data_IF_333518539065
#
_entry.id   IF_333518539065
#
_cell.length_a   1.000
_cell.length_b   1.000
_cell.length_c   1.000
_cell.angle_alpha   90.00
_cell.angle_beta   90.00
_cell.angle_gamma   90.00
#
_symmetry.space_group_name_H-M   'P 1'
#
loop_
_entity.id
_entity.type
_entity.pdbx_description
1 polymer ?
#
# COMPACT_ATOMS: atom_id res chain seq x y z
N UNK A 1 2.83 -0.76 -6.41
CA UNK A 1 2.28 -0.08 -7.48
C UNK A 1 3.26 0.83 -7.90
N UNK A 2 3.41 1.50 -9.23
CA UNK A 2 4.02 2.24 -9.53
C UNK A 2 2.74 3.67 -10.68
N UNK A 3 3.36 4.41 -10.60
CA UNK A 3 2.37 5.08 -11.26
C UNK A 3 1.94 4.69 -12.99
N UNK A 4 0.84 5.04 -13.21
CA UNK A 4 0.51 4.38 -14.50
C UNK A 4 0.63 5.22 -16.02
N UNK A 5 1.89 5.77 -15.88
CA UNK A 5 2.50 6.58 -16.94
C UNK A 5 3.68 5.88 -16.61
N UNK A 6 4.54 4.78 -16.43
CA UNK A 6 5.00 4.20 -16.39
C UNK A 6 5.24 3.01 -17.55
N UNK A 7 4.39 2.53 -17.68
CA UNK A 7 3.90 1.59 -18.26
C UNK A 7 3.82 -0.14 -18.19
N UNK A 8 3.35 -1.05 -18.14
CA UNK A 8 2.63 -2.28 -17.49
C UNK A 8 4.06 -3.52 -17.56
N UNK A 9 4.71 -3.26 -18.14
CA UNK A 9 6.60 -3.84 -17.99
C UNK A 9 6.96 -3.51 -16.45
N UNK A 10 7.10 -1.73 -16.70
CA UNK A 10 7.86 -1.36 -15.43
C UNK A 10 7.00 -1.95 -14.07
N UNK A 11 5.43 -1.52 -14.38
CA UNK A 11 4.48 -1.76 -13.35
C UNK A 11 4.81 -3.19 -12.86
N UNK A 12 4.56 -3.91 -13.62
CA UNK A 12 4.85 -5.86 -13.15
C UNK A 12 6.24 -5.72 -12.37
N UNK A 13 7.43 -5.20 -13.02
CA UNK A 13 8.83 -5.71 -12.68
C UNK A 13 8.75 -5.03 -11.15
N UNK A 14 8.24 -3.64 -10.60
CA UNK A 14 8.36 -2.84 -9.47
C UNK A 14 7.22 -4.00 -8.27
N UNK A 15 6.08 -4.76 -9.11
CA UNK A 15 5.44 -5.30 -8.35
C UNK A 15 6.57 -6.72 -7.86
N UNK A 16 6.74 -7.26 -8.69
CA UNK A 16 7.74 -8.27 -8.49
C UNK A 16 8.91 -8.61 -8.02
N UNK A 17 9.57 -7.18 -7.74
CA UNK A 17 10.70 -6.68 -6.99
C UNK A 17 9.85 -6.63 -5.37
N UNK A 18 9.22 -6.09 -4.94
CA UNK A 18 8.58 -5.93 -3.77
C UNK A 18 8.00 -7.30 -3.04
N UNK A 19 7.73 -7.89 -4.08
CA UNK A 19 6.64 -9.57 -3.93
C UNK A 19 8.21 -10.53 -3.25
N UNK A 20 9.39 -10.20 -4.52
CA UNK A 20 10.73 -11.61 -4.02
C UNK A 20 11.19 -10.84 -2.72
N UNK A 21 11.31 -9.39 -2.29
CA UNK A 21 11.97 -8.69 -1.34
C UNK A 21 11.09 -9.26 -0.11
N UNK A 22 10.00 -9.52 -0.01
CA UNK A 22 9.12 -9.66 1.21
C UNK A 22 9.16 -11.32 1.79
N UNK A 23 9.56 -12.08 0.58
CA UNK A 23 9.51 -13.69 0.61
C UNK A 23 11.14 -13.92 1.36
N UNK A 24 12.00 -13.21 0.24
CA UNK A 24 13.18 -13.57 1.13
C UNK A 24 13.46 -12.89 2.59
N UNK A 25 12.71 -11.75 2.72
CA UNK A 25 13.04 -11.31 4.54
C UNK A 25 11.99 -11.84 5.14
N UNK A 26 10.76 -12.84 4.73
CA UNK A 26 10.01 -13.56 5.14
C UNK A 26 9.07 -12.24 6.25
N UNK A 27 8.49 -11.25 5.41
CA UNK A 27 7.91 -9.96 6.21
C UNK A 27 6.96 -9.69 5.86
N UNK A 28 5.85 -9.29 6.21
CA UNK A 28 4.64 -9.12 5.80
C UNK A 28 4.38 -7.94 4.52
N UNK A 29 3.55 -7.93 3.77
CA UNK A 29 3.92 -7.21 2.82
C UNK A 29 2.19 -6.65 2.35
N UNK A 30 2.22 -5.81 2.35
CA UNK A 30 1.31 -4.80 1.70
C UNK A 30 1.20 -4.78 0.23
N UNK A 31 0.95 -5.03 -0.72
CA UNK A 31 0.49 -5.02 -2.12
C UNK A 31 0.63 -3.37 -3.11
N UNK A 32 -0.31 -3.03 -1.93
CA UNK A 32 -0.21 -1.72 -2.74
C UNK A 32 -1.20 -0.72 -0.99
N UNK A 33 -0.95 0.11 -0.45
CA UNK A 33 -1.20 0.91 0.66
C UNK A 33 -2.32 2.08 0.53
N UNK A 34 -1.99 2.51 -0.55
CA UNK A 34 -2.96 3.59 -1.39
C UNK A 34 -4.48 2.80 -1.75
N UNK A 35 -4.62 1.06 -1.99
CA UNK A 35 -5.78 0.85 -2.09
C UNK A 35 -7.11 1.82 -1.74
N UNK A 36 -7.92 1.91 -2.66
CA UNK A 36 -9.25 2.84 -2.81
C UNK A 36 -8.94 4.03 -2.58
N UNK A 37 -7.64 4.33 -2.48
CA UNK A 37 -7.41 6.21 -2.41
C UNK A 37 -6.99 6.47 -3.72
N UNK A 38 -5.55 5.81 -4.22
CA UNK A 38 -5.50 6.86 -5.61
C UNK A 38 -6.11 6.62 -6.52
N UNK A 39 -5.56 8.12 -7.11
CA UNK A 39 -6.95 8.61 -8.06
C UNK A 39 -7.81 8.70 -7.92
N UNK A 40 -8.46 8.76 -6.39
CA UNK A 40 -10.12 9.30 -6.40
C UNK A 40 -10.22 10.42 -5.89
N UNK A 41 -10.53 11.39 -6.61
CA UNK A 41 -10.88 12.94 -6.24
C UNK A 41 -10.90 13.43 -5.46
N UNK A 42 -11.91 13.03 -4.39
CA UNK A 42 -12.58 13.58 -3.74
C UNK A 42 -11.10 13.14 -2.25
N UNK A 43 -10.56 11.68 -2.72
CA UNK A 43 -9.49 11.16 -1.56
C UNK A 43 -8.22 12.09 -1.72
N UNK A 44 -7.75 12.45 -2.56
CA UNK A 44 -6.59 13.13 -3.77
C UNK A 44 -6.68 15.10 -2.89
N UNK A 45 -5.44 15.42 -2.66
CA UNK A 45 -5.51 16.56 -3.04
C UNK A 45 -5.11 17.16 -4.49
N UNK A 46 -5.60 18.40 -4.97
CA UNK A 46 -5.30 18.78 -6.36
C UNK A 46 -4.31 18.05 -7.33
N UNK A 47 -3.36 17.58 -6.94
CA UNK A 47 -2.37 16.87 -7.97
C UNK A 47 -2.87 15.22 -8.36
N UNK A 48 -3.96 14.75 -7.44
CA UNK A 48 -4.48 13.77 -8.11
C UNK A 48 -3.61 12.36 -8.02
N UNK A 49 -2.63 12.64 -6.70
CA UNK A 49 -1.99 12.03 -6.08
C UNK A 49 -1.68 11.53 -5.35
N UNK A 50 -1.29 12.46 -4.42
CA UNK A 50 -1.38 12.38 -2.90
C UNK A 50 -2.60 12.45 -2.22
N UNK A 51 -3.28 11.72 -0.81
CA UNK A 51 -4.49 11.85 -0.42
C UNK A 51 -4.19 12.92 0.58
N UNK A 52 -5.44 13.13 0.36
CA UNK A 52 -5.96 14.51 1.62
C UNK A 52 -6.13 13.95 2.82
N UNK A 53 -6.58 14.70 3.49
CA UNK A 53 -7.16 14.33 4.89
C UNK A 53 -7.64 13.16 5.17
N UNK A 54 -8.85 12.86 4.36
CA UNK A 54 -9.47 11.84 4.57
C UNK A 54 -9.34 10.39 4.03
N UNK A 55 -8.44 11.00 2.55
CA UNK A 55 -7.71 9.77 2.25
C UNK A 55 -7.02 9.42 2.94
N UNK A 56 -5.90 9.60 3.44
CA UNK A 56 -4.97 9.32 4.38
C UNK A 56 -5.42 9.05 5.71
N UNK A 57 -6.71 9.01 6.01
CA UNK A 57 -7.66 7.72 7.65
C UNK A 57 -7.64 6.77 6.57
N UNK A 58 -8.08 6.33 5.69
CA UNK A 58 -8.32 5.15 4.60
C UNK A 58 -7.43 4.41 4.41
N UNK A 59 -5.79 5.53 4.07
CA UNK A 59 -4.65 4.86 4.37
C UNK A 59 -4.29 4.48 5.49
N UNK A 60 -4.32 4.64 6.64
CA UNK A 60 -4.09 4.24 7.89
C UNK A 60 -4.73 2.93 8.16
N UNK A 61 -6.13 3.18 7.87
CA UNK A 61 -6.71 1.90 8.14
C UNK A 61 -6.36 0.88 7.61
N UNK A 62 -6.18 0.81 6.20
CA UNK A 62 -5.35 -0.19 5.01
C UNK A 62 -3.98 -0.70 5.59
N UNK A 63 -3.39 -0.30 6.36
CA UNK A 63 -2.19 -0.33 6.88
C UNK A 63 -2.25 -1.05 8.49
N UNK A 64 -3.09 -0.46 9.26
CA UNK A 64 -3.82 -1.35 10.12
C UNK A 64 -4.31 -2.69 9.84
N UNK A 65 -5.40 -2.52 9.19
CA UNK A 65 -5.52 -4.35 8.75
C UNK A 65 -4.17 -5.26 8.39
N UNK A 66 -3.46 -4.50 8.44
CA UNK A 66 -2.11 -5.75 7.91
C UNK A 66 -1.57 -5.56 9.15
N UNK A 67 -1.13 -4.72 10.09
CA UNK A 67 -0.38 -5.06 11.08
C UNK A 67 -1.32 -5.37 12.06
N UNK A 68 -2.45 -5.28 12.22
CA UNK A 68 -3.48 -5.88 13.75
C UNK A 68 -3.11 -7.83 13.90
N UNK A 69 -3.13 -8.47 12.76
CA UNK A 69 -2.92 -10.00 13.11
C UNK A 69 -1.20 -10.35 13.95
N UNK A 70 -0.88 -9.18 13.60
CA UNK A 70 0.93 -9.27 13.96
C UNK A 70 0.89 -8.84 15.07
N UNK A 71 0.55 -7.69 15.46
CA UNK A 71 0.12 -6.94 16.96
C UNK A 71 -0.57 -7.90 18.30
N UNK A 72 -1.49 -8.56 17.84
CA UNK A 72 -2.39 -9.78 18.39
C UNK A 72 -1.73 -10.70 18.61
N UNK A 73 -0.71 -11.21 17.59
CA UNK A 73 0.18 -12.58 17.67
C UNK A 73 1.39 -12.14 18.89
N UNK A 74 2.21 -10.86 18.59
CA UNK A 74 2.86 -10.28 19.65
C UNK A 74 2.27 -10.14 21.38
N UNK A 75 1.40 -9.85 21.58
CA UNK A 75 0.36 -10.02 22.62
C UNK A 75 0.03 -11.09 23.31
N UNK A 76 0.67 -12.28 23.15
CA UNK A 76 0.18 -13.53 23.34
C UNK A 76 1.35 -13.89 23.78
N UNK A 77 2.80 -13.73 23.68
CA UNK A 77 3.65 -14.01 24.68
C UNK A 77 4.06 -13.40 25.80
#
# INVERSE_FOLDING_TARGET
YAPTNTGAAYQKEVAEAFQSLAREHGVTLIPFFLDRVAGVENLNLEDGIHPNTEGTRIVAETVYQALKPKLDESGRE
#
